data_IF_393118580623
#
_entry.id   IF_393118580623
#
_cell.length_a   1.000
_cell.length_b   1.000
_cell.length_c   1.000
_cell.angle_alpha   90.00
_cell.angle_beta   90.00
_cell.angle_gamma   90.00
#
_symmetry.space_group_name_H-M   'P 1'
#
loop_
_entity.id
_entity.type
_entity.pdbx_description
1 polymer ?
#
# COMPACT_ATOMS: atom_id res chain seq x y z
N UNK A 1 -40.77 9.78 47.13
CA UNK A 1 -39.74 10.47 46.13
C UNK A 1 -38.44 9.85 46.33
N UNK A 2 -37.94 8.70 45.45
CA UNK A 2 -37.06 8.08 45.57
C UNK A 2 -36.03 8.86 44.05
N UNK A 3 -35.23 9.49 43.57
CA UNK A 3 -34.36 9.51 42.60
C UNK A 3 -33.03 9.06 42.99
N UNK A 4 -32.87 8.14 42.95
CA UNK A 4 -31.48 7.09 42.90
C UNK A 4 -30.54 7.72 41.80
N UNK A 5 -29.96 8.21 41.21
CA UNK A 5 -28.86 8.69 40.18
C UNK A 5 -27.94 7.57 40.16
N UNK A 6 -28.16 7.25 38.93
CA UNK A 6 -27.32 5.90 38.10
C UNK A 6 -25.66 6.35 37.72
N UNK A 7 -25.24 6.83 38.53
CA UNK A 7 -23.56 6.69 38.59
C UNK A 7 -23.50 5.29 37.94
N UNK A 8 -23.08 6.01 36.59
CA UNK A 8 -22.43 5.15 35.55
C UNK A 8 -20.84 5.01 35.39
N UNK A 9 -20.48 3.64 35.79
CA UNK A 9 -19.15 3.11 36.31
C UNK A 9 -18.45 3.60 35.33
N UNK A 10 -17.62 4.25 35.01
CA UNK A 10 -16.40 4.68 34.44
C UNK A 10 -15.00 4.50 35.01
N UNK A 11 -15.06 2.69 35.33
CA UNK A 11 -14.04 1.91 36.01
C UNK A 11 -13.62 0.97 34.50
N UNK A 12 -14.48 0.71 33.88
CA UNK A 12 -13.99 -0.35 32.83
C UNK A 12 -13.31 -0.06 31.63
N UNK A 13 -12.77 1.10 31.66
CA UNK A 13 -11.50 1.45 30.16
C UNK A 13 -10.45 0.78 30.71
N UNK A 14 -10.20 1.41 31.62
CA UNK A 14 -8.34 1.39 32.32
C UNK A 14 -7.69 -0.25 32.46
N UNK A 15 -8.76 -0.98 32.55
CA UNK A 15 -8.45 -2.25 32.63
C UNK A 15 -8.35 -3.01 31.37
N UNK A 16 -9.25 -2.40 30.64
CA UNK A 16 -9.47 -3.31 28.92
C UNK A 16 -8.01 -2.77 28.33
N UNK A 17 -8.01 -1.45 28.37
CA UNK A 17 -6.37 -1.04 28.17
C UNK A 17 -5.07 -1.55 28.67
N UNK A 18 -5.18 -2.09 29.71
CA UNK A 18 -4.00 -2.47 30.61
C UNK A 18 -4.05 -4.16 29.73
N UNK A 19 -5.20 -4.78 29.80
CA UNK A 19 -4.83 -6.02 29.45
C UNK A 19 -4.84 -5.94 27.75
N UNK A 20 -5.34 -5.59 26.75
CA UNK A 20 -4.85 -5.30 25.28
C UNK A 20 -3.33 -4.63 25.43
N UNK A 21 -3.01 -4.04 26.15
CA UNK A 21 -1.50 -3.60 26.22
C UNK A 21 -0.53 -4.31 26.59
N UNK A 22 -0.78 -5.54 27.98
CA UNK A 22 -0.46 -6.90 27.87
C UNK A 22 -0.17 -8.03 27.45
N UNK A 23 -1.08 -7.76 26.48
CA UNK A 23 -1.46 -8.82 25.71
C UNK A 23 -0.39 -9.40 23.86
N UNK A 24 -0.83 -7.84 23.47
CA UNK A 24 0.43 -7.09 22.97
C UNK A 24 2.05 -7.13 23.03
N UNK A 25 2.24 -6.82 24.29
CA UNK A 25 3.78 -7.13 24.73
C UNK A 25 4.22 -8.37 25.19
N UNK A 26 3.24 -9.17 25.14
CA UNK A 26 3.56 -10.67 25.32
C UNK A 26 3.91 -11.15 23.77
N UNK A 27 2.71 -11.20 22.64
CA UNK A 27 2.96 -11.75 21.67
C UNK A 27 4.07 -10.71 21.19
N UNK A 28 4.61 -9.58 21.07
CA UNK A 28 5.49 -9.13 20.50
C UNK A 28 6.55 -9.79 21.55
N UNK A 29 6.93 -9.47 22.27
CA UNK A 29 8.15 -10.67 23.47
C UNK A 29 8.10 -12.30 22.45
N UNK A 30 6.99 -13.00 22.31
CA UNK A 30 6.68 -14.40 22.21
C UNK A 30 7.86 -14.03 20.27
N UNK A 31 7.44 -13.14 19.54
CA UNK A 31 7.67 -13.22 18.15
C UNK A 31 9.42 -12.83 18.59
N UNK A 32 9.54 -11.60 18.87
CA UNK A 32 11.06 -11.59 19.23
C UNK A 32 11.96 -12.72 19.78
N UNK A 33 11.59 -12.96 20.44
CA UNK A 33 12.10 -14.74 21.49
C UNK A 33 12.50 -15.66 20.20
N UNK A 34 11.26 -16.34 19.23
CA UNK A 34 11.17 -16.58 18.37
C UNK A 34 12.00 -16.24 17.08
N UNK A 35 12.41 -14.89 17.00
CA UNK A 35 12.56 -14.18 15.83
C UNK A 35 14.48 -14.24 16.17
N UNK A 36 14.91 -14.40 17.38
CA UNK A 36 16.42 -13.82 18.13
C UNK A 36 17.02 -14.99 17.10
N UNK A 37 16.74 -15.81 17.29
CA UNK A 37 17.63 -17.20 16.97
C UNK A 37 17.34 -17.87 15.18
N UNK A 38 16.07 -17.34 14.85
CA UNK A 38 15.85 -17.63 13.43
C UNK A 38 16.92 -17.40 12.04
N UNK A 39 17.09 -17.49 11.26
CA UNK A 39 17.90 -17.32 9.93
C UNK A 39 17.04 -16.50 9.62
N UNK A 40 18.18 -15.53 8.69
CA UNK A 40 17.08 -14.22 8.44
C UNK A 40 16.53 -14.63 7.08
N UNK A 41 15.53 -13.73 6.99
CA UNK A 41 14.22 -13.85 5.69
C UNK A 41 14.46 -14.48 4.94
N UNK A 42 15.88 -14.00 4.33
CA UNK A 42 16.43 -14.09 2.93
C UNK A 42 16.64 -15.01 2.69
N UNK A 43 17.05 -16.63 4.21
CA UNK A 43 17.28 -17.60 3.79
C UNK A 43 15.69 -18.62 3.57
N UNK A 44 14.95 -18.26 3.66
CA UNK A 44 13.31 -18.41 3.70
C UNK A 44 12.63 -18.32 2.30
N UNK A 45 13.68 -16.89 1.80
CA UNK A 45 13.01 -16.61 0.46
C UNK A 45 12.96 -17.32 -0.78
N UNK A 46 12.12 -17.70 -2.01
CA UNK A 46 13.06 -18.11 -3.24
C UNK A 46 14.26 -17.61 -3.64
N UNK A 47 14.87 -18.29 -3.97
CA UNK A 47 16.15 -18.10 -4.35
C UNK A 47 15.91 -17.73 -6.29
N UNK A 48 15.25 -18.64 -6.88
CA UNK A 48 14.61 -18.49 -8.27
C UNK A 48 13.99 -16.95 -7.88
N UNK A 49 14.17 -16.13 -9.31
CA UNK A 49 13.68 -15.04 -9.69
C UNK A 49 13.26 -14.95 -11.14
N UNK A 50 11.94 -14.39 -10.98
CA UNK A 50 11.55 -14.92 -12.61
C UNK A 50 12.30 -14.04 -13.67
N UNK A 51 12.55 -14.08 -14.80
CA UNK A 51 12.85 -13.70 -15.72
C UNK A 51 12.15 -11.84 -15.87
N UNK A 52 10.66 -12.33 -15.78
CA UNK A 52 9.72 -11.37 -16.02
C UNK A 52 9.62 -10.03 -14.84
N UNK A 53 10.54 -10.15 -13.76
CA UNK A 53 10.81 -10.01 -12.45
C UNK A 53 11.82 -9.52 -12.10
N UNK A 54 12.87 -9.27 -12.16
CA UNK A 54 14.40 -9.08 -12.13
C UNK A 54 14.76 -8.32 -10.87
N UNK A 55 14.23 -7.18 -10.66
CA UNK A 55 14.36 -6.60 -9.88
C UNK A 55 14.09 -7.01 -8.10
N UNK A 56 14.89 -7.04 -6.89
CA UNK A 56 14.84 -7.19 -5.84
C UNK A 56 14.47 -6.28 -4.95
N UNK A 57 14.72 -5.22 -5.08
CA UNK A 57 14.68 -3.61 -4.69
C UNK A 57 13.99 -2.88 -5.05
N UNK A 58 13.24 -1.85 -4.41
CA UNK A 58 12.73 -0.82 -4.83
C UNK A 58 13.71 0.26 -5.55
N UNK A 59 15.05 0.13 -5.11
CA UNK A 59 15.90 1.24 -5.55
C UNK A 59 16.51 0.68 -7.43
N UNK A 60 16.29 -0.65 -7.21
CA UNK A 60 16.76 -1.22 -8.76
C UNK A 60 15.63 -1.25 -9.87
N UNK A 61 14.43 -1.33 -9.29
CA UNK A 61 13.26 -0.92 -9.90
C UNK A 61 13.12 0.68 -10.44
N UNK A 62 13.06 1.31 -9.60
CA UNK A 62 12.79 2.44 -9.91
C UNK A 62 13.37 3.37 -11.01
N UNK A 63 14.91 3.51 -11.89
CA UNK A 63 15.41 3.65 -12.49
C UNK A 63 14.50 3.05 -13.96
N UNK A 64 14.21 1.72 -14.01
CA UNK A 64 13.42 0.75 -15.37
C UNK A 64 11.74 1.69 -15.20
N UNK A 65 11.09 1.91 -13.93
CA UNK A 65 10.25 2.43 -13.91
C UNK A 65 10.21 3.86 -14.41
N UNK A 66 11.18 5.05 -14.46
CA UNK A 66 11.23 6.06 -15.16
C UNK A 66 11.68 5.78 -16.48
N UNK A 67 12.60 5.20 -16.53
CA UNK A 67 12.33 4.59 -18.53
C UNK A 67 10.74 4.21 -18.68
N UNK A 68 10.36 3.48 -18.65
CA UNK A 68 9.12 3.15 -18.52
C UNK A 68 7.94 4.46 -18.34
N UNK A 69 8.50 5.56 -18.56
CA UNK A 69 7.87 6.48 -18.44
C UNK A 69 8.63 8.15 -18.99
N UNK A 70 9.20 7.45 -19.87
CA UNK A 70 10.46 8.31 -20.40
C UNK A 70 9.67 9.77 -21.47
N UNK A 71 8.18 10.02 -21.56
CA UNK A 71 7.59 10.72 -22.22
C UNK A 71 6.88 11.86 -20.75
N UNK A 72 7.14 13.19 -21.32
CA UNK A 72 6.87 14.11 -20.05
C UNK A 72 5.24 14.18 -19.97
N UNK A 73 4.82 13.53 -21.13
CA UNK A 73 3.11 13.74 -21.37
C UNK A 73 2.77 12.51 -20.37
N UNK A 74 3.54 11.69 -20.30
CA UNK A 74 3.02 10.27 -19.83
C UNK A 74 3.34 10.52 -18.02
N UNK A 75 4.65 11.17 -17.94
CA UNK A 75 4.26 11.71 -16.17
C UNK A 75 3.70 12.59 -15.82
N UNK A 76 2.98 13.95 -16.76
CA UNK A 76 1.80 14.24 -16.21
C UNK A 76 0.65 13.73 -16.21
N UNK A 77 0.44 12.52 -16.88
CA UNK A 77 -1.08 12.09 -16.43
C UNK A 77 -1.04 10.91 -15.11
N UNK A 78 0.29 10.62 -14.78
CA UNK A 78 0.53 9.89 -13.33
C UNK A 78 0.45 11.25 -12.46
N UNK A 79 0.71 12.21 -12.51
CA UNK A 79 0.92 13.83 -11.66
C UNK A 79 -0.31 13.85 -11.02
N UNK A 80 -1.35 14.06 -12.32
CA UNK A 80 -2.48 14.55 -12.24
C UNK A 80 -3.55 13.26 -11.54
N UNK A 81 -3.36 11.91 -11.86
CA UNK A 81 -3.74 10.85 -11.00
C UNK A 81 -3.35 10.65 -9.69
N UNK A 82 -2.84 10.99 -9.58
CA UNK A 82 -1.28 10.64 -7.95
C UNK A 82 -2.30 12.14 -7.28
N UNK A 83 -2.42 13.49 -7.92
CA UNK A 83 -3.16 14.13 -7.11
C UNK A 83 -4.33 14.34 -6.97
N UNK A 84 -5.01 13.50 -7.68
CA UNK A 84 -6.66 13.94 -7.46
C UNK A 84 -6.93 12.34 -6.07
N UNK A 85 -6.36 11.01 -6.13
CA UNK A 85 -6.35 10.35 -5.16
C UNK A 85 -5.74 10.83 -4.16
N UNK A 86 -4.34 11.74 -3.72
CA UNK A 86 -4.48 12.32 -2.47
C UNK A 86 -5.60 13.37 -2.20
N UNK A 87 -6.15 14.27 -2.92
CA UNK A 87 -7.49 14.75 -3.04
C UNK A 87 -8.32 14.00 -2.31
N UNK A 88 -8.86 13.20 -2.90
CA UNK A 88 -9.98 12.08 -2.35
C UNK A 88 -9.67 11.79 -1.06
N UNK A 89 -8.01 11.28 -0.82
CA UNK A 89 -8.02 10.81 0.42
C UNK A 89 -8.39 12.03 1.76
N UNK A 90 -7.86 13.02 0.97
CA UNK A 90 -8.20 14.81 2.34
C UNK A 90 -9.49 15.09 2.37
N UNK A 91 -10.67 14.79 1.20
CA UNK A 91 -11.96 14.52 1.26
C UNK A 91 -12.05 13.46 2.40
N UNK A 92 -11.58 12.38 2.58
CA UNK A 92 -12.31 11.09 3.16
C UNK A 92 -10.98 10.61 4.02
N UNK A 93 -10.28 11.13 5.08
CA UNK A 93 -9.03 10.80 5.39
C UNK A 93 -8.97 9.46 6.10
N UNK A 94 -10.31 8.91 6.54
CA UNK A 94 -10.37 7.48 7.21
C UNK A 94 -9.87 6.75 5.84
N UNK A 95 -9.84 6.70 4.63
CA UNK A 95 -9.80 6.11 3.85
C UNK A 95 -8.01 5.60 3.89
N UNK A 96 -7.33 6.70 4.58
CA UNK A 96 -5.94 5.92 4.67
C UNK A 96 -5.37 5.05 5.61
N UNK A 97 -6.40 4.52 6.28
CA UNK A 97 -6.44 3.55 7.53
C UNK A 97 -6.25 2.38 6.27
N UNK A 98 -7.62 1.50 5.35
CA UNK A 98 -7.28 0.58 4.47
C UNK A 98 -6.25 1.34 3.26
N UNK A 99 -6.27 1.82 3.46
CA UNK A 99 -4.85 2.39 2.26
C UNK A 99 -3.38 1.90 2.45
N UNK A 100 -3.32 2.35 3.86
CA UNK A 100 -1.79 2.00 4.69
C UNK A 100 -1.65 0.47 4.97
N UNK A 101 -2.58 0.09 5.36
CA UNK A 101 -3.28 -1.11 5.53
C UNK A 101 -2.74 -2.46 4.43
N UNK A 102 -3.68 -2.14 3.30
CA UNK A 102 -3.54 -2.85 2.27
C UNK A 102 -1.93 -2.65 1.33
N UNK A 103 -1.45 -1.51 1.65
CA UNK A 103 -0.03 -1.47 0.86
C UNK A 103 0.85 -1.91 1.86
N UNK A 104 1.13 -2.15 2.95
CA UNK A 104 1.92 -2.58 3.95
C UNK A 104 1.78 -4.14 3.53
N UNK A 105 0.48 -4.57 3.94
CA UNK A 105 0.70 -6.12 3.61
C UNK A 105 0.87 -6.63 1.82
N UNK A 106 0.43 -5.69 1.07
CA UNK A 106 1.16 -6.04 -0.54
C UNK A 106 2.50 -5.80 -0.74
N UNK A 107 3.01 -4.79 -0.08
CA UNK A 107 4.53 -4.80 0.42
C UNK A 107 5.23 -5.51 1.17
N UNK A 108 4.49 -6.03 1.88
CA UNK A 108 5.01 -7.43 2.90
C UNK A 108 5.46 -8.80 2.13
N UNK A 109 4.68 -8.70 1.03
CA UNK A 109 4.48 -9.99 0.27
C UNK A 109 5.31 -9.73 -0.92
N UNK A 110 5.66 -9.00 -1.03
CA UNK A 110 6.83 -8.64 -2.39
C UNK A 110 7.69 -9.57 -2.89
N UNK A 111 8.68 -10.16 -1.75
CA UNK A 111 9.54 -10.91 -1.61
C UNK A 111 9.35 -12.30 -1.99
N UNK A 112 8.29 -12.89 -1.47
CA UNK A 112 7.60 -14.36 -1.78
C UNK A 112 7.50 -14.51 -3.24
N UNK A 113 6.66 -13.32 -3.64
CA UNK A 113 5.89 -13.10 -4.74
C UNK A 113 7.13 -13.16 -5.88
N UNK A 114 8.26 -12.84 -5.93
CA UNK A 114 9.54 -12.35 -6.72
C UNK A 114 9.73 -13.61 -8.15
N UNK A 115 9.30 -15.07 -7.47
CA UNK A 115 9.49 -15.90 -8.49
C UNK A 115 8.16 -16.26 -9.63
N UNK A 116 7.39 -15.27 -9.01
CA UNK A 116 6.03 -15.31 -10.12
C UNK A 116 5.98 -14.40 -11.50
N UNK A 117 5.75 -14.77 -12.29
CA UNK A 117 5.87 -13.62 -13.34
C UNK A 117 4.48 -12.38 -13.65
N UNK A 118 3.60 -12.43 -12.28
CA UNK A 118 2.92 -11.65 -12.38
C UNK A 118 2.77 -10.55 -10.95
N UNK A 119 2.40 -9.66 -11.08
CA UNK A 119 2.00 -9.04 -9.80
C UNK A 119 0.38 -9.28 -9.38
N UNK A 120 -0.04 -9.67 -9.73
CA UNK A 120 -1.81 -9.92 -9.26
C UNK A 120 -1.67 -10.52 -7.90
N UNK A 121 -1.33 -11.00 -7.37
CA UNK A 121 -1.13 -11.91 -6.08
C UNK A 121 -0.60 -10.42 -5.07
N UNK A 122 0.02 -10.14 -5.24
CA UNK A 122 0.00 -8.81 -4.29
C UNK A 122 -0.99 -7.19 -4.72
N UNK A 123 -1.34 -7.22 -5.99
CA UNK A 123 -2.77 -6.69 -6.04
C UNK A 123 -3.80 -7.18 -5.45
N UNK A 124 -3.87 -7.94 -5.58
CA UNK A 124 -5.40 -8.67 -5.01
C UNK A 124 -5.04 -8.91 -3.66
N UNK A 125 -4.12 -8.81 -2.67
CA UNK A 125 -3.72 -8.62 -1.74
C UNK A 125 -4.43 -7.59 -1.02
N UNK A 126 -3.44 -6.25 -1.94
CA UNK A 126 -4.16 -4.82 -1.53
C UNK A 126 -5.28 -4.57 -1.54
N UNK A 127 -6.36 -5.13 -2.91
CA UNK A 127 -7.41 -4.99 -3.50
C UNK A 127 -8.65 -5.34 -2.26
N UNK A 128 -7.85 -6.75 -1.99
CA UNK A 128 -9.26 -7.61 -0.39
C UNK A 128 -8.99 -6.61 0.48
N UNK A 129 -7.99 -5.93 1.14
CA UNK A 129 -7.67 -5.39 2.41
C UNK A 129 -8.16 -3.71 2.43
N UNK A 130 -8.23 -3.27 1.51
CA UNK A 130 -8.48 -1.65 0.81
C UNK A 130 -9.98 -2.06 0.48
N UNK A 131 -10.77 -3.15 -0.04
CA UNK A 131 -12.10 -2.70 -0.31
C UNK A 131 -12.70 -2.83 0.85
N UNK A 132 -12.39 -4.32 1.19
CA UNK A 132 -13.26 -4.99 2.52
C UNK A 132 -12.89 -3.79 3.97
N UNK A 133 -11.95 -3.28 4.16
CA UNK A 133 -11.83 -1.89 5.16
C UNK A 133 -12.17 -0.90 4.73
N UNK A 134 -12.10 -0.54 3.77
CA UNK A 134 -12.57 0.70 3.12
C UNK A 134 -13.99 0.92 2.95
N UNK A 135 -14.90 -0.47 2.72
CA UNK A 135 -16.30 -0.43 3.43
C UNK A 135 -16.81 -0.90 4.48
N UNK A 136 -16.14 -1.09 5.46
CA UNK A 136 -16.26 -1.23 6.83
C UNK A 136 -16.38 -0.10 7.63
N UNK A 137 -15.00 0.90 6.78
CA UNK A 137 -15.11 2.15 7.97
C UNK A 137 -16.10 3.34 7.56
N UNK A 138 -16.45 3.41 5.58
CA UNK A 138 -16.79 4.59 4.79
C UNK A 138 -18.31 3.99 4.92
N UNK A 139 -18.94 2.79 5.28
CA UNK A 139 -19.96 2.32 5.33
C UNK A 139 -20.06 2.22 3.26
N UNK A 140 -19.42 2.77 2.50
CA UNK A 140 -19.89 2.98 1.21
C UNK A 140 -19.06 2.31 -0.09
N UNK A 141 -19.11 1.38 -0.47
CA UNK A 141 -18.27 0.98 -1.94
C UNK A 141 -17.96 2.18 -2.96
N UNK A 142 -18.40 3.00 -3.32
CA UNK A 142 -18.19 3.89 -4.33
C UNK A 142 -17.41 4.60 -3.62
N UNK A 143 -17.22 5.08 -2.21
CA UNK A 143 -16.36 6.11 -1.44
C UNK A 143 -14.84 4.65 -2.29
N UNK A 144 -14.68 3.79 -1.93
CA UNK A 144 -13.26 3.31 -1.89
C UNK A 144 -12.99 2.79 -3.73
N UNK A 145 -13.91 2.75 -4.69
CA UNK A 145 -13.49 2.68 -5.79
C UNK A 145 -13.28 4.31 -6.68
N UNK A 146 -13.59 5.43 -6.25
CA UNK A 146 -13.17 6.53 -6.44
C UNK A 146 -11.65 6.84 -6.49
N UNK A 147 -11.00 6.59 -5.44
CA UNK A 147 -9.33 6.75 -5.85
C UNK A 147 -8.59 5.41 -6.31
N UNK A 148 -9.04 4.43 -6.50
CA UNK A 148 -8.67 3.45 -7.72
C UNK A 148 -8.55 3.94 -9.07
N UNK A 149 -9.96 4.38 -9.29
CA UNK A 149 -10.06 4.87 -10.52
C UNK A 149 -9.40 6.08 -10.94
N UNK A 150 -9.47 7.04 -10.11
CA UNK A 150 -8.84 8.29 -10.10
C UNK A 150 -7.00 7.91 -10.38
N UNK A 151 -6.55 7.08 -9.55
CA UNK A 151 -5.15 6.67 -9.87
C UNK A 151 -5.23 5.64 -10.97
N UNK A 152 -5.59 4.69 -11.57
CA UNK A 152 -4.94 3.98 -12.17
C UNK A 152 -5.45 4.46 -13.77
N UNK A 153 -7.05 4.91 -13.58
CA UNK A 153 -7.57 5.39 -15.07
C UNK A 153 -6.44 6.45 -15.34
N UNK A 154 -6.02 7.43 -14.73
CA UNK A 154 -4.81 8.90 -15.28
C UNK A 154 -4.12 8.16 -15.67
N UNK A 155 -3.19 7.21 -15.09
CA UNK A 155 -2.03 6.28 -15.50
C UNK A 155 -1.89 5.93 -16.59
N UNK A 156 -3.20 5.05 -17.20
CA UNK A 156 -3.21 4.45 -18.03
C UNK A 156 -3.46 5.38 -19.15
N UNK A 157 -3.94 6.13 -18.87
CA UNK A 157 -4.09 7.06 -20.46
C UNK A 157 -2.42 7.50 -21.03
N UNK A 158 -1.91 7.77 -19.80
CA UNK A 158 0.10 7.68 -19.78
C UNK A 158 0.37 6.47 -20.92
N UNK A 159 0.65 5.56 -19.96
CA UNK A 159 1.14 4.29 -21.03
C UNK A 159 0.33 3.84 -22.23
N UNK A 160 -1.48 4.12 -22.32
CA UNK A 160 -1.90 3.64 -23.95
C UNK A 160 -1.42 4.58 -24.75
N UNK A 161 -1.80 5.31 -24.62
CA UNK A 161 -1.67 6.66 -25.49
C UNK A 161 -0.67 7.23 -26.45
N UNK A 162 0.36 7.58 -25.20
CA UNK A 162 1.63 8.23 -25.21
C UNK A 162 2.90 7.52 -25.10
N UNK A 163 2.96 6.38 -24.08
CA UNK A 163 4.07 5.89 -23.84
C UNK A 163 4.05 4.34 -24.80
N UNK A 164 2.88 3.91 -24.95
CA UNK A 164 2.48 2.80 -25.85
C UNK A 164 3.18 1.46 -25.24
N UNK A 165 3.42 1.30 -24.01
CA UNK A 165 3.88 0.14 -23.01
C UNK A 165 2.95 -0.49 -22.15
N UNK A 166 3.20 -1.59 -21.43
CA UNK A 166 2.49 -2.11 -20.72
C UNK A 166 2.60 -1.67 -19.27
N UNK A 167 1.60 -0.86 -18.35
CA UNK A 167 1.97 -0.39 -17.14
C UNK A 167 3.00 -1.55 -16.59
N UNK A 168 4.15 -0.97 -15.18
CA UNK A 168 4.54 -1.98 -14.87
C UNK A 168 3.69 -2.52 -13.06
N UNK A 169 3.17 -1.80 -13.46
CA UNK A 169 1.98 -2.58 -11.84
C UNK A 169 1.92 -4.14 -12.55
N UNK A 170 1.61 -4.35 -13.34
CA UNK A 170 1.13 -5.55 -13.70
C UNK A 170 2.16 -6.75 -13.02
N UNK A 171 3.39 -6.21 -13.13
CA UNK A 171 4.55 -6.85 -12.32
C UNK A 171 4.94 -6.82 -11.16
N UNK A 172 4.87 -5.36 -10.97
CA UNK A 172 5.77 -4.64 -9.71
C UNK A 172 4.57 -3.75 -9.09
N UNK A 173 3.30 -4.06 -9.25
CA UNK A 173 2.20 -3.03 -7.84
C UNK A 173 2.86 -2.39 -6.81
N UNK A 174 3.17 -2.81 -6.29
CA UNK A 174 3.70 -2.34 -4.63
C UNK A 174 4.76 -1.21 -5.22
N UNK A 175 5.85 -1.45 -5.89
CA UNK A 175 6.49 -0.85 -6.00
C UNK A 175 6.31 0.15 -7.29
N UNK A 176 5.47 -0.24 -8.35
CA UNK A 176 4.97 0.62 -9.09
C UNK A 176 4.20 2.37 -8.81
N UNK A 177 3.08 1.63 -7.75
CA UNK A 177 2.38 2.68 -6.78
C UNK A 177 3.20 3.40 -6.00
N UNK A 178 4.51 2.88 -5.08
CA UNK A 178 5.67 3.64 -4.63
C UNK A 178 6.30 4.66 -5.55
N UNK A 179 6.11 4.17 -6.90
CA UNK A 179 7.32 5.07 -7.83
C UNK A 179 6.12 6.10 -8.18
N UNK A 180 4.89 6.36 -8.17
CA UNK A 180 3.86 7.51 -8.61
C UNK A 180 4.37 8.47 -7.40
N UNK A 181 4.43 7.89 -6.17
CA UNK A 181 4.62 9.23 -5.18
C UNK A 181 5.94 9.73 -5.26
N UNK A 182 7.07 8.83 -5.54
CA UNK A 182 8.79 9.16 -5.81
C UNK A 182 8.81 10.11 -6.99
N UNK A 183 8.12 10.03 -8.20
CA UNK A 183 7.91 10.56 -9.36
C UNK A 183 7.79 11.71 -9.05
N UNK A 184 6.60 11.97 -8.31
CA UNK A 184 6.41 13.54 -7.57
C UNK A 184 7.48 14.25 -6.94
N UNK A 185 8.03 13.87 -5.84
CA UNK A 185 8.91 13.67 -4.90
C UNK A 185 10.33 14.40 -5.64
N UNK A 186 10.57 13.84 -6.62
CA UNK A 186 11.84 14.26 -7.42
C UNK A 186 11.42 15.07 -7.83
N UNK A 187 10.17 15.48 -9.36
CA UNK A 187 9.57 16.33 -9.65
C UNK A 187 9.79 17.40 -8.39
N UNK A 188 9.06 17.69 -7.69
CA UNK A 188 9.13 18.78 -6.66
C UNK A 188 10.51 19.22 -6.24
N UNK A 189 11.52 17.88 -6.38
CA UNK A 189 12.99 18.63 -5.91
C UNK A 189 13.81 19.36 -7.19
N UNK A 190 13.28 18.93 -8.37
CA UNK A 190 13.66 19.62 -9.61
C UNK A 190 15.01 18.59 -10.19
N UNK A 191 14.64 17.03 -9.61
CA UNK A 191 15.57 15.64 -10.30
C UNK A 191 14.64 15.18 -11.63
N UNK A 192 14.82 16.01 -12.45
CA UNK A 192 14.59 15.54 -14.01
C UNK A 192 15.42 14.69 -14.31
N UNK A 193 15.19 13.26 -14.82
CA UNK A 193 15.69 12.90 -15.73
C UNK A 193 15.83 13.01 -17.49
#
# INVERSE_FOLDING_TARGET
>A
MVESAKSGDKKTNTSFYGIVFCTLVIILASILIQTRNSPPVNEYLPKTISPAKPYETFEEFYPHYLREHSQKTTRQWHYVGTTLVIISVLINPILLIPISAGGLAAYSVVPFFRHISTGLYEMGLFMIIYLIGSKLLTRSFKKAFLPLLLGYGFAWIGHFFYEHNKPATFIYPSYSLMSDFRMIYDAVKGQFF
#
